data_IF_805135271544
#
_entry.id   IF_805135271544
#
_cell.length_a   1.000
_cell.length_b   1.000
_cell.length_c   1.000
_cell.angle_alpha   90.00
_cell.angle_beta   90.00
_cell.angle_gamma   90.00
#
_symmetry.space_group_name_H-M   'P 1'
#
loop_
_entity.id
_entity.type
_entity.pdbx_description
1 polymer ?
#
# COMPACT_ATOMS: atom_id res chain seq x y z
N UNK A 1 -6.10 6.41 9.14
CA UNK A 1 -5.23 5.79 8.69
C UNK A 1 -5.49 4.53 7.78
N UNK A 2 -4.81 3.68 6.79
CA UNK A 2 -4.99 2.92 6.35
C UNK A 2 -4.19 1.61 7.47
N UNK A 3 -4.49 0.59 6.75
CA UNK A 3 -4.27 -0.82 7.78
C UNK A 3 -2.88 -0.95 7.45
N UNK A 4 -1.49 -0.42 8.28
CA UNK A 4 0.05 -0.58 7.91
C UNK A 4 0.28 -1.43 9.13
N UNK A 5 -0.22 -1.77 10.01
CA UNK A 5 -0.22 -2.79 11.00
C UNK A 5 -0.86 -4.60 11.19
N UNK A 6 -0.79 -5.16 11.63
CA UNK A 6 -1.69 -6.23 11.91
C UNK A 6 -3.08 -6.10 12.51
N UNK A 7 -3.08 -4.96 13.00
CA UNK A 7 -4.61 -4.66 13.41
C UNK A 7 -4.80 -3.08 14.00
N UNK A 8 -5.79 -2.20 13.55
CA UNK A 8 -6.34 -1.01 13.76
C UNK A 8 -5.38 -0.61 15.27
N UNK A 9 -6.13 -1.41 15.87
CA UNK A 9 -5.19 -0.62 17.49
C UNK A 9 -3.66 -0.57 17.21
N UNK A 10 -2.82 -1.43 16.88
CA UNK A 10 -1.19 -1.55 16.22
C UNK A 10 -0.69 -0.70 15.29
N UNK A 11 -2.03 -0.66 14.07
CA UNK A 11 -1.29 0.60 13.56
C UNK A 11 -1.90 2.16 14.38
N UNK A 12 -3.07 2.52 14.66
CA UNK A 12 -2.84 3.66 15.76
C UNK A 12 -1.41 3.58 16.63
N UNK A 13 -1.07 2.99 17.42
CA UNK A 13 -0.13 2.78 18.21
C UNK A 13 1.44 3.35 17.76
N UNK A 14 1.38 2.79 16.33
CA UNK A 14 2.89 2.57 15.58
C UNK A 14 2.91 4.09 15.44
N UNK A 15 1.64 4.65 14.18
CA UNK A 15 1.81 6.17 13.95
C UNK A 15 1.29 7.19 14.97
N UNK A 16 1.07 6.81 15.90
CA UNK A 16 0.30 7.91 17.08
C UNK A 16 1.48 9.13 17.13
N UNK A 17 3.08 8.99 17.57
CA UNK A 17 3.45 9.89 17.75
C UNK A 17 3.95 10.84 16.35
N UNK A 18 3.47 10.72 15.26
CA UNK A 18 3.64 11.19 14.25
C UNK A 18 2.08 12.44 14.10
N UNK A 19 1.50 11.32 14.11
CA UNK A 19 -0.35 12.93 14.72
C UNK A 19 -0.13 13.63 15.44
N UNK A 20 0.29 13.15 16.41
CA UNK A 20 0.29 14.15 17.65
C UNK A 20 1.41 15.03 17.85
N UNK A 21 2.47 14.95 16.83
CA UNK A 21 3.60 15.81 16.96
C UNK A 21 2.91 16.81 15.92
N UNK A 22 2.43 16.30 15.21
CA UNK A 22 1.73 17.21 13.93
C UNK A 22 0.62 18.25 13.86
N UNK A 23 -0.40 17.50 14.83
CA UNK A 23 -1.35 18.76 16.01
C UNK A 23 -0.89 19.18 16.45
N UNK A 24 0.30 19.15 17.67
CA UNK A 24 1.13 19.79 18.31
C UNK A 24 1.58 20.98 17.73
N UNK A 25 1.91 20.92 16.32
CA UNK A 25 3.02 21.77 15.80
C UNK A 25 2.03 22.47 14.86
N UNK A 26 0.64 22.12 14.84
CA UNK A 26 -0.74 22.84 14.32
C UNK A 26 -1.03 24.12 15.21
N UNK A 27 -0.82 22.94 16.76
CA UNK A 27 -1.78 23.64 17.66
C UNK A 27 -3.54 23.35 17.41
N UNK A 28 -3.47 22.23 17.41
CA UNK A 28 -5.15 21.57 17.29
C UNK A 28 -4.67 20.08 17.82
N UNK A 29 -6.65 20.21 18.22
CA UNK A 29 -6.95 18.47 18.45
C UNK A 29 -7.09 18.26 17.41
N UNK A 30 -6.84 16.50 17.74
CA UNK A 30 -6.91 15.37 16.48
C UNK A 30 -7.85 14.39 17.47
N UNK A 31 -8.24 13.58 16.30
CA UNK A 31 -8.85 12.05 16.24
C UNK A 31 -7.99 11.36 15.62
N UNK A 32 -7.69 10.17 15.94
CA UNK A 32 -6.48 9.00 14.91
C UNK A 32 -7.34 7.89 14.74
N UNK A 33 -8.20 7.83 13.26
CA UNK A 33 -8.73 6.67 12.82
C UNK A 33 -7.99 5.59 12.29
N UNK A 34 -7.93 4.19 12.24
CA UNK A 34 -7.53 2.99 11.72
C UNK A 34 -8.62 2.55 11.09
N UNK A 35 -8.35 2.26 10.00
CA UNK A 35 -9.40 1.08 9.00
C UNK A 35 -8.67 -0.13 9.17
N UNK A 36 -9.91 -1.15 8.79
CA UNK A 36 -9.18 -2.32 8.96
C UNK A 36 -8.95 -3.26 7.23
N UNK A 37 -9.20 -2.03 6.44
CA UNK A 37 -9.21 -2.36 4.93
C UNK A 37 -8.39 -1.23 4.40
N UNK A 38 -8.39 -1.09 3.14
CA UNK A 38 -7.39 -0.10 2.24
C UNK A 38 -8.44 0.94 1.72
N UNK A 39 -9.86 0.21 1.47
CA UNK A 39 -10.86 0.80 0.90
C UNK A 39 -11.72 1.54 1.82
N UNK A 40 -11.63 1.56 3.32
CA UNK A 40 -12.64 1.79 4.17
C UNK A 40 -11.31 3.17 4.43
N UNK A 41 -10.27 4.04 4.39
CA UNK A 41 -9.95 4.86 4.72
C UNK A 41 -9.92 5.46 3.34
N UNK A 42 -10.21 5.16 2.31
CA UNK A 42 -10.40 5.95 1.10
C UNK A 42 -12.19 6.57 1.27
N UNK A 43 -12.96 5.56 1.47
CA UNK A 43 -14.34 5.86 1.75
C UNK A 43 -14.21 6.90 2.81
N UNK A 44 -14.02 6.71 4.07
CA UNK A 44 -13.80 8.34 4.98
C UNK A 44 -13.09 9.33 4.60
N UNK A 45 -12.51 9.27 3.90
CA UNK A 45 -11.69 10.50 3.54
C UNK A 45 -12.57 10.86 2.31
N UNK A 46 -13.74 10.63 1.48
CA UNK A 46 -14.03 10.80 0.25
C UNK A 46 -15.27 11.41 0.66
N UNK A 47 -16.26 10.77 2.57
CA UNK A 47 -17.14 10.96 2.78
C UNK A 47 -17.18 12.21 3.81
N UNK A 48 -15.49 13.30 3.87
CA UNK A 48 -15.49 14.01 4.77
C UNK A 48 -15.47 13.65 6.20
N UNK A 49 -15.16 12.66 6.55
CA UNK A 49 -15.07 11.67 7.87
C UNK A 49 -13.96 12.04 8.35
N UNK A 50 -12.75 11.61 7.75
CA UNK A 50 -11.41 12.36 8.34
C UNK A 50 -11.41 13.66 7.04
N UNK A 51 -10.03 14.62 7.39
CA UNK A 51 -9.38 15.78 6.96
C UNK A 51 -8.09 15.28 6.14
N UNK A 52 -7.13 14.18 6.88
CA UNK A 52 -6.18 14.11 6.22
C UNK A 52 -6.12 12.61 6.28
N UNK A 53 -5.27 11.76 5.68
CA UNK A 53 -5.01 10.55 5.63
C UNK A 53 -4.17 10.03 5.27
N UNK A 54 -2.97 9.11 5.75
CA UNK A 54 -2.11 8.05 5.35
C UNK A 54 -2.85 6.54 4.56
N UNK A 55 -2.38 6.82 3.27
CA UNK A 55 -3.28 5.75 2.53
C UNK A 55 -2.33 5.20 1.49
N UNK A 56 -2.81 3.68 1.32
CA UNK A 56 -2.03 3.55 -0.02
C UNK A 56 -2.35 4.01 -1.39
N UNK A 57 -1.30 4.08 -2.30
CA UNK A 57 -1.75 4.45 -3.81
C UNK A 57 -2.84 4.38 -4.32
N UNK A 58 -3.17 2.90 -4.32
CA UNK A 58 -4.43 2.90 -5.25
C UNK A 58 -5.79 3.04 -4.68
N UNK A 59 -5.67 3.43 -3.11
CA UNK A 59 -6.88 3.90 -2.27
C UNK A 59 -6.80 5.61 -2.58
N UNK A 60 -5.62 5.88 -2.42
CA UNK A 60 -5.52 7.31 -2.80
C UNK A 60 -5.76 7.47 -4.28
N UNK A 61 -5.72 7.24 -5.10
CA UNK A 61 -6.27 7.40 -6.52
C UNK A 61 -7.82 7.45 -6.50
N UNK A 62 -8.14 6.09 -5.95
CA UNK A 62 -10.16 6.15 -6.06
C UNK A 62 -10.39 7.02 -5.53
N UNK A 63 -9.94 7.63 -4.00
CA UNK A 63 -10.67 8.61 -3.48
C UNK A 63 -10.48 10.35 -4.39
N UNK A 64 -9.23 10.27 -5.25
CA UNK A 64 -8.96 11.76 -6.01
C UNK A 64 -10.09 11.42 -7.25
N UNK A 65 -10.53 10.37 -7.90
CA UNK A 65 -11.37 10.46 -8.90
C UNK A 65 -12.97 10.91 -8.59
N UNK A 66 -12.55 10.18 -7.57
CA UNK A 66 -14.49 10.00 -6.94
C UNK A 66 -14.56 10.84 -6.12
N UNK A 67 -13.50 11.89 -6.06
CA UNK A 67 -14.19 12.95 -4.65
C UNK A 67 -13.28 14.19 -4.38
N UNK A 68 -12.17 14.09 -5.20
CA UNK A 68 -10.84 15.13 -5.44
C UNK A 68 -10.09 15.34 -4.09
N UNK A 69 -9.80 14.21 -3.84
CA UNK A 69 -8.64 14.14 -2.90
C UNK A 69 -7.75 14.23 -3.33
N UNK A 70 -6.72 15.55 -2.78
CA UNK A 70 -5.39 15.69 -3.02
C UNK A 70 -4.66 14.94 -2.33
N UNK A 71 -3.47 14.36 -2.54
CA UNK A 71 -1.89 14.06 -2.60
C UNK A 71 -1.16 15.15 -2.36
N UNK A 72 -0.27 15.56 -0.93
CA UNK A 72 0.60 16.76 -0.40
C UNK A 72 2.07 15.61 -0.03
N UNK A 73 1.89 14.56 0.31
CA UNK A 73 3.15 13.96 0.51
C UNK A 73 3.37 12.69 -0.06
N UNK A 74 4.58 11.82 -0.08
CA UNK A 74 4.86 10.48 0.09
C UNK A 74 5.81 9.45 1.16
N UNK A 75 5.74 9.38 1.62
CA UNK A 75 6.19 8.32 2.57
C UNK A 75 7.86 8.01 2.06
N UNK A 76 9.05 8.24 2.61
CA UNK A 76 9.77 7.44 2.61
C UNK A 76 10.35 6.46 3.44
N UNK A 77 10.63 4.73 2.83
CA UNK A 77 10.86 3.88 3.71
C UNK A 77 12.61 3.40 2.70
N UNK A 78 13.50 3.26 4.29
CA UNK A 78 14.79 3.27 4.09
C UNK A 78 15.13 4.24 3.06
N UNK A 79 14.81 5.34 3.23
CA UNK A 79 15.34 6.21 2.27
C UNK A 79 14.90 6.73 0.67
N UNK A 80 14.10 5.69 0.50
CA UNK A 80 13.19 5.94 -0.77
C UNK A 80 11.84 5.63 -0.75
N UNK A 81 11.26 6.89 -1.59
CA UNK A 81 9.91 7.37 -1.92
C UNK A 81 9.31 6.22 -2.79
N UNK A 82 9.44 4.78 -3.36
CA UNK A 82 9.46 3.66 -3.86
C UNK A 82 9.03 2.53 -2.95
N UNK A 83 8.41 1.60 -3.66
CA UNK A 83 8.46 -0.20 -3.09
C UNK A 83 7.93 -0.95 -4.29
N UNK A 84 8.20 -2.05 -4.45
CA UNK A 84 7.88 -3.55 -5.29
C UNK A 84 6.27 -4.19 -4.89
N UNK A 85 5.53 -4.38 -5.60
CA UNK A 85 4.77 -5.14 -5.77
C UNK A 85 5.65 -7.04 -6.13
N UNK A 86 5.28 -7.86 -5.35
CA UNK A 86 5.76 -8.98 -5.71
C UNK A 86 5.06 -10.40 -5.79
N UNK A 87 5.96 -11.11 -6.59
CA UNK A 87 4.25 -12.62 -6.22
C UNK A 87 5.22 -13.52 -5.50
N UNK A 88 4.90 -13.91 -4.91
CA UNK A 88 5.90 -15.51 -4.17
C UNK A 88 5.21 -16.56 -4.38
N UNK A 89 5.74 -17.70 -4.16
CA UNK A 89 5.63 -19.38 -4.77
C UNK A 89 6.01 -19.86 -3.66
N UNK A 90 5.97 -21.11 -3.21
CA UNK A 90 6.40 -22.05 -2.00
C UNK A 90 7.62 -22.44 -3.65
N UNK A 91 8.93 -22.54 -2.31
CA UNK A 91 9.83 -23.08 -2.93
C UNK A 91 9.65 -24.58 -3.96
N UNK A 92 10.47 -25.10 -4.42
CA UNK A 92 10.31 -26.63 -4.79
C UNK A 92 9.16 -26.96 -5.84
N UNK A 93 7.94 -25.91 -5.86
CA UNK A 93 6.85 -26.16 -6.42
C UNK A 93 6.48 -26.48 -8.01
N UNK A 94 7.77 -25.98 -8.23
CA UNK A 94 8.06 -26.35 -9.69
C UNK A 94 7.82 -25.34 -10.85
N UNK A 95 7.59 -24.16 -10.01
CA UNK A 95 7.40 -22.55 -10.84
C UNK A 95 8.78 -21.96 -11.38
N UNK A 96 9.34 -22.14 -12.73
CA UNK A 96 10.32 -21.95 -13.01
C UNK A 96 9.69 -20.56 -13.72
N UNK A 97 9.49 -20.56 -14.52
CA UNK A 97 8.86 -19.48 -15.58
C UNK A 97 7.38 -18.92 -15.28
N UNK A 98 6.89 -17.93 -14.63
CA UNK A 98 5.65 -16.82 -14.21
C UNK A 98 5.58 -16.25 -15.47
N UNK A 99 4.68 -15.95 -15.58
CA UNK A 99 3.21 -16.94 -15.00
C UNK A 99 2.99 -18.53 -15.89
N UNK A 100 4.03 -18.71 -16.46
CA UNK A 100 3.50 -19.67 -17.72
C UNK A 100 3.31 -21.34 -16.87
N UNK A 101 4.07 -21.19 -15.91
CA UNK A 101 4.07 -22.17 -15.24
C UNK A 101 3.22 -22.11 -13.43
N UNK A 102 2.46 -21.11 -13.55
CA UNK A 102 1.59 -20.42 -12.86
C UNK A 102 0.13 -21.12 -13.39
N UNK A 103 -0.15 -21.45 -14.45
CA UNK A 103 -1.44 -21.89 -14.89
C UNK A 103 -1.93 -22.82 -14.07
N UNK A 104 -3.75 -22.67 -13.37
CA UNK A 104 -4.43 -23.60 -12.66
C UNK A 104 -3.63 -23.78 -11.74
N UNK A 105 -2.42 -22.68 -11.08
CA UNK A 105 -2.12 -23.13 -9.44
C UNK A 105 -3.38 -22.52 -8.73
N UNK A 106 -2.92 -22.67 -7.52
CA UNK A 106 -3.98 -21.77 -6.34
C UNK A 106 -2.87 -20.65 -6.02
N UNK A 107 -3.58 -19.42 -6.51
CA UNK A 107 -3.16 -18.16 -6.33
C UNK A 107 -3.72 -17.54 -5.84
N UNK A 108 -3.43 -16.57 -4.48
CA UNK A 108 -4.06 -15.84 -3.38
C UNK A 108 -3.42 -14.49 -3.87
N UNK A 109 -4.50 -13.53 -3.60
CA UNK A 109 -4.12 -11.91 -4.11
C UNK A 109 -4.74 -11.03 -3.12
N UNK A 110 -4.59 -10.02 -2.21
CA UNK A 110 -4.55 -9.63 -1.20
C UNK A 110 -5.76 -8.67 -1.83
N UNK A 111 -6.37 -8.05 -0.82
CA UNK A 111 -7.34 -6.93 -0.76
C UNK A 111 -7.44 -6.29 -1.57
N UNK A 112 -9.06 -6.16 -2.68
CA UNK A 112 -9.09 -5.47 -3.71
C UNK A 112 -8.84 -4.06 -3.90
N UNK A 113 -8.62 -3.64 -2.78
CA UNK A 113 -7.78 -1.78 -2.38
C UNK A 113 -6.65 -1.65 -2.02
N UNK A 114 -6.35 -3.11 -2.68
CA UNK A 114 -4.45 -3.47 -2.40
C UNK A 114 -3.92 -3.08 -3.66
N UNK A 115 -2.94 -1.87 -3.70
CA UNK A 115 -2.14 -1.37 -4.81
C UNK A 115 -1.34 -2.75 -5.17
N UNK A 116 -0.08 -3.38 -4.40
CA UNK A 116 0.76 -4.30 -5.03
C UNK A 116 0.33 -5.18 -4.70
N UNK A 117 -0.86 -5.66 -3.96
CA UNK A 117 -1.52 -7.58 -3.42
C UNK A 117 -2.47 -7.30 -4.72
N UNK A 118 -3.07 -6.39 -5.45
CA UNK A 118 -3.96 -6.60 -6.40
C UNK A 118 -4.21 -5.88 -7.60
N UNK A 119 -3.82 -4.68 -7.25
CA UNK A 119 -3.98 -3.82 -8.34
C UNK A 119 -2.99 -4.36 -9.69
N UNK A 120 -1.70 -3.80 -8.87
CA UNK A 120 -0.52 -3.67 -9.90
C UNK A 120 -0.03 -5.23 -10.52
N UNK A 121 -0.49 -6.23 -9.47
CA UNK A 121 -0.81 -7.79 -10.36
C UNK A 121 -1.11 -7.74 -11.51
N UNK A 122 -2.79 -7.58 -11.13
CA UNK A 122 -3.90 -7.73 -12.21
C UNK A 122 -3.46 -6.90 -12.98
N UNK A 123 -3.23 -5.60 -13.25
CA UNK A 123 -2.92 -4.99 -14.55
C UNK A 123 -1.74 -5.35 -14.96
N UNK A 124 -0.92 -6.03 -14.49
CA UNK A 124 0.05 -6.78 -15.37
C UNK A 124 -0.30 -8.12 -16.15
N UNK A 125 -1.35 -8.59 -15.43
CA UNK A 125 -1.82 -9.96 -16.57
C UNK A 125 -2.95 -9.53 -17.36
N UNK A 126 -3.02 -8.62 -17.24
CA UNK A 126 -4.01 -7.79 -18.13
C UNK A 126 -3.07 -7.16 -19.54
N UNK A 127 -2.13 -6.62 -19.15
CA UNK A 127 -0.87 -6.78 -20.12
C UNK A 127 -0.50 -7.73 -21.23
N UNK A 128 -1.13 -8.45 -20.32
CA UNK A 128 -0.23 -10.21 -21.19
C UNK A 128 -1.84 -10.80 -21.89
N UNK A 129 -2.95 -10.16 -21.53
CA UNK A 129 -4.24 -10.79 -22.31
C UNK A 129 -4.52 -12.02 -21.66
N UNK A 130 -4.16 -12.11 -20.04
CA UNK A 130 -4.52 -12.91 -19.00
C UNK A 130 -6.02 -12.28 -17.82
N UNK A 131 -6.42 -12.76 -17.94
CA UNK A 131 -7.57 -12.89 -16.65
C UNK A 131 -6.96 -13.90 -16.01
N UNK A 132 -6.43 -13.32 -14.09
CA UNK A 132 -6.17 -14.03 -13.50
C UNK A 132 -7.15 -15.09 -12.51
N UNK A 133 -8.42 -14.44 -12.49
CA UNK A 133 -9.82 -15.09 -12.42
C UNK A 133 -9.59 -16.63 -12.84
N UNK A 134 -9.50 -16.48 -14.59
CA UNK A 134 -9.54 -17.41 -14.87
C UNK A 134 -8.65 -18.25 -15.32
N UNK A 135 -7.56 -17.70 -15.60
CA UNK A 135 -5.67 -18.17 -15.14
C UNK A 135 -5.73 -19.54 -14.34
N UNK A 136 -5.62 -18.79 -12.95
CA UNK A 136 -5.46 -19.35 -11.92
C UNK A 136 -6.65 -20.27 -11.31
N UNK A 137 -6.81 -21.04 -9.87
CA UNK A 137 -7.68 -21.56 -8.83
C UNK A 137 -7.39 -20.16 -8.29
N UNK A 138 -8.19 -18.78 -8.36
CA UNK A 138 -8.16 -17.59 -7.81
C UNK A 138 -8.58 -17.92 -6.76
N UNK A 139 -7.96 -16.84 -5.72
CA UNK A 139 -8.91 -16.35 -4.24
C UNK A 139 -8.25 -14.39 -4.31
N UNK A 140 -9.19 -13.70 -3.43
CA UNK A 140 -8.60 -12.70 -2.98
C UNK A 140 -9.04 -12.13 -1.51
N UNK A 141 -8.65 -10.91 -1.12
CA UNK A 141 -9.27 -10.12 -0.19
C UNK A 141 -8.18 -10.38 1.45
N UNK A 142 -7.04 -11.60 1.00
CA UNK A 142 -6.03 -11.63 2.39
C UNK A 142 -5.69 -10.93 2.70
N UNK A 143 -5.18 -10.43 3.90
CA UNK A 143 -3.83 -9.75 4.19
C UNK A 143 -2.19 -9.91 3.26
N UNK A 144 -1.76 -8.97 3.41
CA UNK A 144 -0.38 -9.11 2.67
C UNK A 144 0.51 -10.52 3.92
N UNK A 145 0.50 -10.70 5.45
CA UNK A 145 0.69 -11.40 5.95
C UNK A 145 0.57 -12.65 6.04
N UNK A 146 -1.12 -12.86 5.73
CA UNK A 146 -1.90 -14.04 5.60
C UNK A 146 -1.05 -14.57 4.69
N UNK A 147 -0.98 -14.04 2.79
CA UNK A 147 -0.41 -14.62 1.96
C UNK A 147 1.32 -14.80 2.12
N UNK A 148 1.58 -14.29 2.80
CA UNK A 148 3.23 -14.96 3.06
C UNK A 148 2.89 -16.92 4.05
N UNK A 149 2.22 -16.70 4.95
CA UNK A 149 1.95 -17.42 5.48
C UNK A 149 1.53 -18.85 4.79
N UNK A 150 0.34 -18.58 3.93
CA UNK A 150 -0.58 -19.63 3.26
C UNK A 150 0.28 -20.06 2.11
N UNK A 151 1.55 -19.52 1.43
CA UNK A 151 2.26 -19.85 0.90
C UNK A 151 3.15 -20.57 1.61
N UNK A 152 3.98 -20.20 2.03
CA UNK A 152 4.71 -21.30 3.47
C UNK A 152 4.10 -22.17 3.74
N UNK A 153 2.77 -22.57 4.35
CA UNK A 153 2.40 -23.60 5.09
C UNK A 153 2.01 -24.23 3.71
N UNK A 154 1.74 -24.05 2.68
CA UNK A 154 1.59 -24.77 0.77
C UNK A 154 -0.52 -25.09 1.18
N UNK A 155 -1.08 -23.68 2.11
CA UNK A 155 -2.37 -23.26 1.82
C UNK A 155 -2.90 -23.06 -0.17
N UNK A 156 -1.73 -22.06 -0.38
CA UNK A 156 -1.90 -21.98 -1.68
C UNK A 156 -0.41 -21.95 -2.41
N UNK A 157 -0.31 -21.89 -3.50
CA UNK A 157 0.73 -22.12 -4.67
C UNK A 157 1.75 -21.02 -4.31
N UNK A 158 1.08 -20.34 -4.84
CA UNK A 158 1.45 -18.60 -4.53
C UNK A 158 0.63 -17.66 -4.32
N UNK A 159 1.12 -16.38 -3.83
CA UNK A 159 0.51 -15.09 -3.46
C UNK A 159 1.18 -14.28 -3.62
N UNK A 160 -0.15 -12.90 -4.28
CA UNK A 160 0.78 -11.50 -3.85
C UNK A 160 1.31 -10.98 -2.64
N UNK A 161 2.33 -10.27 -2.75
CA UNK A 161 2.59 -9.34 -1.29
C UNK A 161 3.51 -8.04 -1.87
N UNK A 162 4.39 -7.58 -1.03
CA UNK A 162 5.35 -6.12 -1.06
C UNK A 162 6.67 -6.33 -0.89
N UNK A 163 7.58 -6.46 -1.20
CA UNK A 163 8.96 -6.38 -0.43
C UNK A 163 9.54 -5.90 0.77
N UNK A 164 8.54 -5.24 1.55
CA UNK A 164 8.70 -4.67 2.43
C UNK A 164 8.06 -5.27 3.45
N UNK A 165 6.88 -5.70 3.12
CA UNK A 165 6.07 -6.98 4.13
C UNK A 165 6.73 -8.38 4.10
N UNK A 166 7.20 -8.78 3.45
CA UNK A 166 8.17 -9.80 3.17
C UNK A 166 9.28 -9.69 4.18
N UNK A 167 10.23 -8.66 3.89
CA UNK A 167 11.18 -8.47 4.86
C UNK A 167 10.82 -8.57 6.04
N UNK A 168 10.36 -7.34 6.28
CA UNK A 168 9.55 -7.51 8.07
C UNK A 168 9.15 -8.36 8.69
N UNK A 169 8.50 -9.04 8.16
CA UNK A 169 8.17 -10.64 8.50
C UNK A 169 9.20 -11.52 8.86
N UNK A 170 10.74 -11.37 7.96
CA UNK A 170 11.61 -12.76 7.97
C UNK A 170 12.62 -11.55 9.13
N UNK A 171 12.72 -10.40 9.17
CA UNK A 171 13.31 -9.55 10.16
C UNK A 171 12.76 -10.04 11.67
N UNK A 172 11.37 -9.84 11.55
CA UNK A 172 10.46 -10.45 13.16
C UNK A 172 10.26 -11.82 13.15
N UNK A 173 11.51 -12.71 12.35
CA UNK A 173 10.89 -14.25 12.63
C UNK A 173 10.02 -14.56 12.31
N UNK A 174 8.50 -14.16 11.69
CA UNK A 174 7.33 -14.59 11.54
C UNK A 174 7.38 -15.81 10.39
N UNK A 175 8.55 -15.12 9.52
CA UNK A 175 8.85 -16.03 8.10
C UNK A 175 10.09 -16.80 8.27
N UNK A 176 9.81 -17.74 7.31
CA UNK A 176 11.69 -18.15 7.24
C UNK A 176 11.98 -17.82 6.31
N UNK A 177 13.07 -17.36 5.74
CA UNK A 177 13.37 -16.39 4.40
C UNK A 177 13.13 -17.56 3.07
N UNK A 178 13.53 -18.88 3.30
CA UNK A 178 13.56 -19.81 2.68
C UNK A 178 12.36 -20.56 2.39
N UNK A 179 10.77 -20.03 3.38
CA UNK A 179 10.02 -20.45 3.59
C UNK A 179 9.03 -20.42 1.71
N UNK A 180 9.67 -18.76 1.46
CA UNK A 180 8.90 -18.57 0.36
C UNK A 180 9.83 -18.00 -1.18
N UNK A 181 9.87 -18.09 -2.03
CA UNK A 181 11.12 -17.49 -3.14
C UNK A 181 9.61 -16.27 -4.06
N UNK A 182 10.67 -15.18 -4.62
CA UNK A 182 9.99 -14.19 -5.24
C UNK A 182 9.92 -14.75 -6.65
N UNK A 183 8.70 -14.94 -7.29
CA UNK A 183 9.03 -15.24 -8.71
C UNK A 183 8.72 -14.13 -9.78
N UNK A 184 7.73 -12.90 -9.20
CA UNK A 184 8.28 -11.50 -10.12
C UNK A 184 7.72 -10.85 -9.20
N UNK A 185 8.76 -9.68 -9.86
CA UNK A 185 8.56 -8.13 -9.12
C UNK A 185 7.67 -7.22 -9.98
N UNK A 186 7.37 -5.93 -9.45
CA UNK A 186 7.24 -5.05 -10.54
C UNK A 186 8.00 -4.12 -10.71
N UNK A 187 7.72 -3.05 -11.47
CA UNK A 187 8.50 -1.66 -11.64
C UNK A 187 8.57 -0.92 -10.15
N UNK A 188 9.38 -0.18 -9.67
CA UNK A 188 9.03 0.72 -8.44
C UNK A 188 7.45 1.05 -8.63
N UNK A 189 7.16 0.86 -7.52
CA UNK A 189 5.61 1.98 -7.53
C UNK A 189 5.93 3.10 -6.26
N UNK A 190 5.15 3.96 -6.63
CA UNK A 190 4.83 5.59 -5.70
C UNK A 190 4.45 4.77 -4.03
N UNK A 191 4.92 5.31 -3.16
CA UNK A 191 5.03 4.87 -1.72
C UNK A 191 3.72 5.52 -1.23
N UNK A 192 3.62 5.45 -0.31
CA UNK A 192 2.14 6.16 0.54
C UNK A 192 1.70 7.80 0.19
N UNK A 193 0.31 8.15 0.49
CA UNK A 193 0.57 9.31 0.12
C UNK A 193 0.16 9.38 1.21
N UNK A 194 0.68 11.07 1.96
CA UNK A 194 -0.09 11.81 2.36
C UNK A 194 -1.15 12.35 2.23
N UNK A 195 -2.50 12.53 2.12
CA UNK A 195 -3.79 12.95 1.41
C UNK A 195 -4.52 13.82 2.45
N UNK A 196 -5.30 14.90 1.71
CA UNK A 196 -6.12 15.74 2.22
C UNK A 196 -7.40 15.74 1.31
N UNK A 197 -8.55 15.64 1.92
CA UNK A 197 -10.08 15.82 1.54
C UNK A 197 -9.94 16.67 0.43
N UNK A 198 -11.12 16.57 0.11
CA UNK A 198 -11.56 17.77 -1.09
C UNK A 198 -12.29 18.97 -0.45
N UNK A 199 -11.57 20.34 -1.00
CA UNK A 199 -12.32 21.98 0.04
C UNK A 199 -11.43 21.59 1.64
N UNK A 200 -10.10 20.92 1.67
CA UNK A 200 -9.28 21.35 2.58
C UNK A 200 -8.59 22.58 2.79
N UNK A 201 -9.06 23.40 3.52
CA UNK A 201 -8.00 24.80 3.32
C UNK A 201 -6.45 24.46 2.76
N UNK A 202 -5.82 25.21 1.84
CA UNK A 202 -4.79 24.97 0.84
C UNK A 202 -3.70 25.79 1.58
N UNK A 203 -4.04 26.92 2.70
CA UNK A 203 -2.81 27.52 2.95
C UNK A 203 -2.28 26.59 4.42
N UNK A 204 -3.43 25.63 5.25
CA UNK A 204 -3.30 25.06 5.70
C UNK A 204 -2.53 23.14 5.60
N UNK A 205 -3.00 22.63 4.32
CA UNK A 205 -2.48 21.97 3.29
C UNK A 205 -1.07 21.87 2.75
N UNK A 206 -0.97 23.14 2.81
CA UNK A 206 0.72 23.89 2.12
C UNK A 206 1.53 23.50 3.56
N UNK A 207 1.08 23.99 4.76
CA UNK A 207 1.73 24.22 5.79
C UNK A 207 1.69 22.85 6.46
N UNK A 208 1.04 21.96 6.69
CA UNK A 208 1.31 20.27 6.67
C UNK A 208 2.30 19.72 5.77
N UNK A 209 2.03 19.89 4.61
CA UNK A 209 3.37 19.42 3.38
C UNK A 209 4.20 20.05 3.77
N UNK A 210 5.00 21.10 4.34
CA UNK A 210 6.22 21.82 4.54
C UNK A 210 6.88 21.03 6.14
N UNK A 211 5.76 20.88 6.85
CA UNK A 211 5.97 20.16 8.18
C UNK A 211 6.44 18.80 7.50
N UNK A 212 5.75 17.84 7.52
CA UNK A 212 5.84 16.69 7.22
C UNK A 212 6.89 16.46 6.14
N UNK A 213 7.24 16.86 5.01
CA UNK A 213 8.59 17.01 4.33
C UNK A 213 9.79 17.60 5.32
N UNK A 214 9.66 18.49 5.93
CA UNK A 214 10.81 19.16 6.69
C UNK A 214 11.08 17.88 7.45
N UNK A 215 10.43 16.91 8.26
CA UNK A 215 11.18 15.98 9.06
C UNK A 215 12.31 15.11 8.70
N UNK A 216 13.14 15.45 9.71
CA UNK A 216 14.72 14.93 9.02
C UNK A 216 14.85 13.49 9.50
N UNK A 217 15.39 12.56 9.05
CA UNK A 217 15.54 11.25 9.18
C UNK A 217 15.74 10.91 10.85
N UNK A 218 16.63 11.62 11.26
CA UNK A 218 17.21 11.92 13.08
C UNK A 218 15.28 11.74 13.80
N UNK A 219 14.40 12.55 13.37
CA UNK A 219 13.07 12.88 13.81
C UNK A 219 12.33 12.03 13.66
N UNK A 220 12.29 11.46 12.73
CA UNK A 220 11.69 10.19 11.98
C UNK A 220 11.72 9.08 12.72
N UNK A 221 12.71 9.14 12.96
CA UNK A 221 13.40 7.52 14.29
C UNK A 221 12.46 7.90 15.25
N UNK A 222 11.54 8.92 16.03
CA UNK A 222 11.25 9.14 17.28
C UNK A 222 9.67 9.07 16.82
N UNK A 223 9.42 9.52 15.72
CA UNK A 223 8.18 9.70 15.33
C UNK A 223 7.33 8.83 14.32
N UNK A 224 8.08 7.83 13.70
CA UNK A 224 7.44 6.58 12.61
C UNK A 224 7.85 5.71 13.28
N UNK A 225 7.43 4.89 12.54
CA UNK A 225 7.89 2.87 12.77
C UNK A 225 9.04 2.67 11.95
N UNK A 226 9.61 2.14 12.59
CA UNK A 226 11.00 1.61 11.83
C UNK A 226 10.96 1.59 10.27
N UNK A 227 11.96 1.80 9.66
CA UNK A 227 12.45 1.95 8.11
C UNK A 227 11.69 3.04 7.68
N UNK A 228 10.70 4.16 7.80
CA UNK A 228 10.25 5.19 7.93
C UNK A 228 11.09 6.51 8.19
N UNK A 229 11.60 7.17 6.96
CA UNK A 229 12.95 7.88 6.99
C UNK A 229 12.20 9.33 6.53
N UNK A 230 11.10 9.68 6.53
CA UNK A 230 10.39 10.84 6.18
C UNK A 230 9.45 11.01 5.30
N UNK A 231 9.31 11.36 4.64
CA UNK A 231 8.61 12.49 3.28
C UNK A 231 9.38 13.21 2.41
N UNK A 232 8.57 12.87 0.84
CA UNK A 232 9.31 13.76 -0.09
C UNK A 232 7.40 14.55 -0.65
N UNK A 233 7.47 15.60 -1.50
CA UNK A 233 6.72 16.43 -2.07
C UNK A 233 5.85 15.15 -2.91
N UNK A 234 4.60 15.45 -2.81
CA UNK A 234 3.60 14.44 -4.15
C UNK A 234 2.98 15.63 -4.53
N UNK A 235 2.63 15.01 -5.61
CA UNK A 235 0.77 15.48 -6.28
C UNK A 235 0.52 14.16 -6.54
N UNK A 236 -1.27 14.74 -7.31
CA UNK A 236 -1.99 13.37 -7.96
C UNK A 236 -0.81 13.03 -9.21
N UNK A 237 0.22 13.77 -9.91
CA UNK A 237 1.53 13.40 -11.00
C UNK A 237 1.98 12.14 -10.98
N UNK A 238 2.65 12.38 -9.45
CA UNK A 238 3.19 11.43 -8.72
C UNK A 238 2.45 9.83 -8.63
N UNK A 239 1.02 9.74 -8.76
CA UNK A 239 0.46 8.25 -8.69
C UNK A 239 -0.04 8.02 -10.34
N UNK A 240 0.42 8.69 -11.30
CA UNK A 240 0.06 8.79 -12.48
C UNK A 240 -0.26 6.91 -12.61
N UNK A 241 0.53 6.25 -12.80
CA UNK A 241 1.16 4.71 -13.34
C UNK A 241 0.22 4.11 -12.75
N UNK A 242 0.06 4.46 -11.22
CA UNK A 242 -1.60 3.56 -10.58
C UNK A 242 -2.75 4.13 -11.26
N UNK A 243 -2.94 5.38 -11.74
CA UNK A 243 -3.88 5.87 -12.06
C UNK A 243 -4.07 4.96 -13.47
N UNK A 244 -3.01 4.90 -14.15
CA UNK A 244 -3.21 4.22 -15.71
C UNK A 244 -3.57 2.41 -15.57
N UNK A 245 -3.11 2.28 -14.13
CA UNK A 245 -3.21 0.28 -13.83
C UNK A 245 -4.50 0.13 -14.03
N UNK A 246 -5.22 1.50 -13.13
CA UNK A 246 -6.60 1.10 -12.38
C UNK A 246 -7.53 1.75 -13.93
N UNK A 247 -6.89 2.33 -14.53
CA UNK A 247 -8.07 2.35 -15.90
C UNK A 247 -7.81 1.19 -16.83
N UNK A 248 -6.05 0.72 -16.93
CA UNK A 248 -6.45 -0.89 -17.75
C UNK A 248 -7.48 -2.05 -16.87
N UNK A 249 -7.35 -2.05 -15.61
CA UNK A 249 -8.16 -3.19 -14.61
C UNK A 249 -9.88 -2.60 -14.97
N UNK A 250 -10.14 -1.33 -15.54
CA UNK A 250 -11.61 -0.73 -15.87
C UNK A 250 -12.49 -0.29 -14.78
N UNK A 251 -11.23 0.15 -13.78
CA UNK A 251 -12.24 0.56 -11.91
C UNK A 251 -12.05 2.05 -11.84
N UNK A 252 -10.97 2.66 -12.89
CA UNK A 252 -11.08 4.31 -13.44
C UNK A 252 -11.76 4.60 -14.91
N UNK A 253 -12.96 5.33 -15.03
CA UNK A 253 -12.99 5.49 -16.49
C UNK A 253 -12.09 6.98 -17.22
N UNK A 254 -11.72 6.43 -18.12
CA UNK A 254 -11.41 7.45 -18.90
C UNK A 254 -12.26 8.84 -19.18
N UNK A 255 -11.49 9.58 -18.41
CA UNK A 255 -11.66 11.27 -19.03
C UNK A 255 -11.71 12.04 -20.19
#
# INVERSE_FOLDING_TARGET
MGPLQATPAETKKAFEPFFADLAKKLNREYDLVATTDWAGISVALANEQVDLAWMGPWGYVLANNDSGVTAIATAKYDGKPIYHAIVVCKPGSGIKAWPQDGKGRRVSFADVGSTSGWLIPTAWFRTKGIDPKEYFQYSDGATHAANEIAVASGQVDCATDFDRNRNAMIESGRLDKTATEIVWQSDPLPNDAIAVRRGFDPALAQRIQHMVVGISEGEAKSLLPNHYTGFVVATHASYKMIEDAGTLVGRIKKK
#
